data_IF_759467641277
#
_entry.id   IF_759467641277
#
_cell.length_a   1.000
_cell.length_b   1.000
_cell.length_c   1.000
_cell.angle_alpha   90.00
_cell.angle_beta   90.00
_cell.angle_gamma   90.00
#
_symmetry.space_group_name_H-M   'P 1'
#
loop_
_entity.id
_entity.type
_entity.pdbx_description
1 polymer ?
#
# COMPACT_ATOMS: atom_id res chain seq x y z
N UNK A 1 -4.53 -38.04 7.50
CA UNK A 1 -3.12 -37.47 7.18
C UNK A 1 -3.47 -36.02 6.69
N UNK A 2 -3.70 -34.54 6.82
CA UNK A 2 -3.44 -33.65 6.13
C UNK A 2 -2.76 -33.69 5.48
N UNK A 3 -2.80 -33.59 3.98
CA UNK A 3 -1.76 -33.80 3.21
C UNK A 3 -0.91 -32.05 3.46
N UNK A 4 0.39 -32.77 3.38
CA UNK A 4 1.49 -31.22 3.36
C UNK A 4 1.90 -30.32 2.65
N UNK A 5 1.08 -30.21 1.29
CA UNK A 5 0.72 -28.88 0.58
C UNK A 5 -0.32 -28.01 0.96
N UNK A 6 -1.45 -28.82 1.69
CA UNK A 6 -2.66 -27.95 2.26
C UNK A 6 -1.91 -26.86 3.46
N UNK A 7 -1.06 -27.37 3.78
CA UNK A 7 -0.65 -26.73 5.07
C UNK A 7 0.24 -25.65 4.85
N UNK A 8 1.38 -25.83 3.59
CA UNK A 8 1.81 -24.93 2.54
C UNK A 8 1.05 -23.81 2.19
N UNK A 9 -0.30 -24.14 1.65
CA UNK A 9 -1.20 -23.27 0.65
C UNK A 9 -1.92 -21.99 2.07
N UNK A 10 -2.15 -23.11 3.11
CA UNK A 10 -2.74 -22.45 4.05
C UNK A 10 -1.70 -21.16 4.37
N UNK A 11 -0.42 -21.32 4.82
CA UNK A 11 0.48 -20.42 5.13
C UNK A 11 0.48 -19.51 4.56
N UNK A 12 1.02 -19.10 2.85
CA UNK A 12 0.76 -18.47 2.04
C UNK A 12 -0.95 -17.26 2.52
N UNK A 13 -1.57 -18.21 2.59
CA UNK A 13 -2.88 -17.06 2.75
C UNK A 13 -2.71 -16.50 3.78
N UNK A 14 -2.44 -17.49 5.07
CA UNK A 14 -2.30 -16.05 6.44
C UNK A 14 -1.08 -14.77 6.16
N UNK A 15 -0.48 -15.75 5.68
CA UNK A 15 0.90 -13.98 5.52
C UNK A 15 -0.20 -13.13 4.27
N UNK A 16 -0.74 -13.81 3.68
CA UNK A 16 -1.26 -12.42 2.52
C UNK A 16 -2.16 -11.68 3.38
N UNK A 17 -3.00 -12.43 4.83
CA UNK A 17 -3.61 -11.63 5.63
C UNK A 17 -2.83 -10.71 6.99
N UNK A 18 -1.93 -11.42 7.11
CA UNK A 18 -0.91 -10.41 7.71
C UNK A 18 -0.60 -9.38 7.54
N UNK A 19 -0.11 -9.38 6.04
CA UNK A 19 0.91 -8.05 4.90
C UNK A 19 -0.46 -7.12 4.92
N UNK A 20 -2.11 -7.54 4.42
CA UNK A 20 -3.00 -6.65 4.36
C UNK A 20 -3.23 -6.20 5.15
N UNK A 21 -3.05 -6.81 6.89
CA UNK A 21 -3.80 -5.99 7.94
C UNK A 21 -2.44 -5.31 8.77
N UNK A 22 -1.17 -5.73 8.22
CA UNK A 22 -0.22 -4.42 8.47
C UNK A 22 -0.43 -3.14 7.81
N UNK A 23 -0.64 -3.40 6.45
CA UNK A 23 -0.60 -1.87 5.54
C UNK A 23 -1.99 -1.34 5.81
N UNK A 24 -3.20 -1.75 6.27
CA UNK A 24 -4.37 -1.36 7.10
C UNK A 24 -3.89 -0.48 8.14
N UNK A 25 -2.95 -1.05 9.17
CA UNK A 25 -2.69 -0.17 10.29
C UNK A 25 -1.68 1.05 10.01
N UNK A 26 -1.02 0.65 8.84
CA UNK A 26 -0.08 1.76 8.57
C UNK A 26 -0.97 3.00 8.15
N UNK A 27 -1.96 2.50 7.29
CA UNK A 27 -2.57 3.40 6.10
C UNK A 27 -3.63 4.57 7.15
N UNK A 28 -4.16 3.94 8.40
CA UNK A 28 -4.50 4.46 9.31
C UNK A 28 -4.00 5.08 10.13
N UNK A 29 -3.29 4.55 10.48
CA UNK A 29 -1.84 5.38 11.40
C UNK A 29 -1.61 6.64 10.61
N UNK A 30 -1.37 6.36 9.53
CA UNK A 30 -0.62 7.96 8.62
C UNK A 30 -1.70 8.76 8.52
N UNK A 31 -3.08 8.30 7.80
CA UNK A 31 -3.95 8.67 7.61
C UNK A 31 -4.62 9.58 8.99
N UNK A 32 -5.03 9.09 10.21
CA UNK A 32 -5.27 9.77 11.62
C UNK A 32 -4.35 11.05 12.19
N UNK A 33 -3.17 10.32 12.19
CA UNK A 33 -1.80 11.50 12.34
C UNK A 33 -2.13 12.64 11.66
N UNK A 34 -2.48 12.70 10.12
CA UNK A 34 -2.81 13.80 9.07
C UNK A 34 -3.91 14.32 9.34
N UNK A 35 -5.10 13.44 10.02
CA UNK A 35 -6.67 14.31 10.04
C UNK A 35 -6.71 15.43 11.43
N UNK A 36 -5.31 14.90 12.36
CA UNK A 36 -5.52 15.60 13.89
C UNK A 36 -4.73 16.90 13.44
N UNK A 37 -4.29 17.30 12.35
CA UNK A 37 -3.48 18.53 12.30
C UNK A 37 -4.20 19.50 11.16
N UNK A 38 -4.55 20.64 11.89
CA UNK A 38 -5.01 22.07 11.02
C UNK A 38 -4.03 22.31 10.05
N UNK A 39 -2.46 22.28 9.76
CA UNK A 39 -2.22 22.63 8.35
C UNK A 39 -2.05 21.17 7.45
N UNK A 40 -2.86 20.49 6.95
CA UNK A 40 -2.96 19.33 6.39
C UNK A 40 -3.47 19.28 5.03
N UNK A 41 -2.67 18.86 3.98
CA UNK A 41 -2.82 18.84 2.42
C UNK A 41 -2.95 16.85 2.81
N UNK A 42 -3.86 16.78 1.97
CA UNK A 42 -4.58 14.86 1.73
C UNK A 42 -4.99 15.23 -0.23
N UNK A 43 -3.95 14.09 -0.53
CA UNK A 43 -4.28 13.78 -1.90
C UNK A 43 -5.23 12.62 -1.94
N UNK A 44 -6.46 13.39 -2.15
CA UNK A 44 -7.87 13.05 -2.27
C UNK A 44 -7.81 11.62 -3.75
N UNK A 45 -7.37 11.90 -4.75
CA UNK A 45 -6.67 11.04 -5.63
C UNK A 45 -5.40 9.41 -4.99
N UNK A 46 -4.96 9.64 -4.75
CA UNK A 46 -4.12 8.79 -3.94
C UNK A 46 -4.75 8.29 -2.26
N UNK A 47 -5.86 8.95 -1.62
CA UNK A 47 -6.88 8.34 -1.15
C UNK A 47 -7.62 7.68 -1.37
N UNK A 48 -8.21 7.52 -2.42
CA UNK A 48 -9.19 7.50 -3.29
C UNK A 48 -8.52 5.72 -3.60
N UNK A 49 -7.67 5.98 -4.21
CA UNK A 49 -6.68 4.55 -4.97
C UNK A 49 -6.37 3.86 -4.03
N UNK A 50 -5.90 4.09 -2.63
CA UNK A 50 -5.50 3.52 -1.60
C UNK A 50 -6.72 3.33 -0.69
N UNK A 51 -8.10 3.46 -0.56
CA UNK A 51 -9.18 2.48 -0.18
C UNK A 51 -9.87 1.64 -1.39
N UNK A 52 -9.56 2.42 -2.73
CA UNK A 52 -9.93 1.04 -3.77
C UNK A 52 -9.22 0.28 -3.51
N UNK A 53 -7.59 -0.48 -3.83
CA UNK A 53 -6.83 -1.09 -3.45
C UNK A 53 -7.07 -1.75 -2.22
N UNK A 54 -7.03 -1.33 -1.34
CA UNK A 54 -7.41 -1.99 0.33
C UNK A 54 -8.47 -2.96 0.06
N UNK A 55 -9.49 -2.68 -0.23
CA UNK A 55 -10.90 -3.42 -0.72
C UNK A 55 -10.88 -3.82 -1.72
N UNK A 56 -9.92 -4.00 -2.63
CA UNK A 56 -10.28 -5.08 -3.87
C UNK A 56 -9.30 -6.12 -3.01
N UNK A 57 -7.68 -5.88 -2.37
CA UNK A 57 -7.25 -6.76 -1.93
C UNK A 57 -7.73 -7.56 -0.19
N UNK A 58 -8.91 -6.59 -0.18
CA UNK A 58 -9.55 -7.86 0.94
C UNK A 58 -10.12 -8.41 0.72
N UNK A 59 -11.30 -8.48 -0.34
CA UNK A 59 -12.27 -9.25 -0.88
C UNK A 59 -11.26 -10.34 -1.36
N UNK A 60 -10.03 -10.19 -1.96
CA UNK A 60 -9.31 -11.50 -2.24
C UNK A 60 -9.21 -12.38 -1.50
N UNK A 61 -8.72 -11.82 0.10
CA UNK A 61 -7.78 -12.07 1.04
C UNK A 61 -9.03 -13.07 1.62
N UNK A 62 -9.81 -12.30 1.62
CA UNK A 62 -11.51 -12.65 2.18
C UNK A 62 -11.57 -14.62 1.23
N UNK A 63 -12.05 -14.32 0.00
CA UNK A 63 -12.16 -15.60 -1.19
C UNK A 63 -10.84 -16.88 -1.26
N UNK A 64 -10.15 -15.82 -0.58
CA UNK A 64 -8.44 -17.09 -0.84
C UNK A 64 -8.87 -17.90 0.72
N UNK A 65 -9.49 -17.18 1.72
CA UNK A 65 -9.61 -17.77 2.81
C UNK A 65 -10.55 -18.79 3.00
N UNK A 66 -12.10 -18.72 2.15
CA UNK A 66 -12.95 -19.13 2.00
C UNK A 66 -12.56 -20.84 0.98
N UNK A 67 -11.90 -20.23 0.00
CA UNK A 67 -10.88 -21.44 -0.55
C UNK A 67 -10.38 -22.64 0.33
N UNK A 68 -10.42 -21.95 1.16
CA UNK A 68 -9.91 -23.29 2.28
C UNK A 68 -10.91 -24.50 2.87
N UNK A 69 -11.93 -23.39 2.94
CA UNK A 69 -13.45 -24.11 4.17
C UNK A 69 -14.30 -24.25 2.77
N UNK A 70 -14.69 -23.92 1.82
CA UNK A 70 -15.75 -23.83 0.58
C UNK A 70 -14.94 -24.41 -0.62
N UNK A 71 -14.27 -26.08 -1.14
CA UNK A 71 -13.56 -25.58 -2.14
C UNK A 71 -14.46 -25.75 -3.68
N UNK A 72 -16.28 -25.85 -3.18
CA UNK A 72 -16.99 -25.62 -3.98
C UNK A 72 -16.79 -24.36 -4.99
N UNK A 73 -16.21 -23.40 -4.05
CA UNK A 73 -16.11 -21.88 -5.03
C UNK A 73 -15.47 -22.15 -6.56
N UNK A 74 -14.34 -22.91 -5.87
CA UNK A 74 -12.99 -23.24 -7.08
C UNK A 74 -12.65 -24.67 -8.03
N UNK A 75 -13.98 -25.01 -7.82
CA UNK A 75 -14.70 -26.51 -8.21
C UNK A 75 -15.59 -27.51 -7.52
N UNK A 76 -15.54 -28.57 -8.05
CA UNK A 76 -16.45 -29.88 -7.53
C UNK A 76 -16.33 -30.46 -6.08
N UNK A 77 -16.45 -29.39 -5.11
CA UNK A 77 -16.58 -29.81 -3.69
C UNK A 77 -15.40 -30.56 -3.11
N UNK A 78 -15.10 -31.49 -3.80
CA UNK A 78 -13.94 -32.38 -3.93
C UNK A 78 -12.55 -31.99 -3.25
N UNK A 79 -11.99 -31.06 -2.10
CA UNK A 79 -10.15 -30.60 -2.34
C UNK A 79 -9.35 -31.79 -2.75
N UNK A 80 -9.61 -33.14 -2.73
CA UNK A 80 -8.66 -33.91 -3.20
C UNK A 80 -8.40 -34.16 -4.47
N UNK A 81 -9.13 -33.54 -5.40
CA UNK A 81 -9.40 -33.17 -6.80
C UNK A 81 -8.46 -32.39 -7.55
N UNK A 82 -7.25 -32.92 -8.08
CA UNK A 82 -6.12 -32.60 -9.08
C UNK A 82 -6.23 -30.89 -8.36
N UNK A 83 -7.07 -31.18 -10.06
CA UNK A 83 -7.87 -29.15 -10.56
C UNK A 83 -8.03 -28.29 -10.14
N UNK A 84 -9.16 -28.70 -8.60
CA UNK A 84 -9.53 -28.08 -7.80
C UNK A 84 -8.56 -27.80 -6.76
N UNK A 85 -7.28 -28.72 -6.32
CA UNK A 85 -6.06 -28.51 -5.63
C UNK A 85 -5.94 -27.42 -6.08
N UNK A 86 -5.53 -27.58 -7.37
CA UNK A 86 -4.19 -26.43 -8.06
C UNK A 86 -5.09 -25.03 -8.24
N UNK A 87 -6.15 -24.98 -9.15
CA UNK A 87 -6.46 -23.39 -8.68
C UNK A 87 -6.93 -23.05 -7.45
N UNK A 88 -7.33 -23.68 -5.86
CA UNK A 88 -6.74 -23.12 -4.79
C UNK A 88 -5.28 -22.44 -4.48
N UNK A 89 -4.51 -23.81 -4.81
CA UNK A 89 -2.93 -22.84 -4.65
C UNK A 89 -2.74 -21.57 -5.82
N UNK A 90 -2.87 -21.72 -6.57
CA UNK A 90 -2.83 -20.06 -7.52
C UNK A 90 -3.42 -19.51 -7.23
N UNK A 91 -4.76 -19.17 -6.55
CA UNK A 91 -5.34 -18.18 -6.25
C UNK A 91 -4.80 -17.64 -4.96
N UNK A 92 -4.77 -18.74 -3.82
CA UNK A 92 -3.84 -18.11 -2.81
C UNK A 92 -2.52 -17.51 -2.91
N UNK A 93 -1.44 -18.68 -4.19
CA UNK A 93 -0.18 -17.60 -4.82
C UNK A 93 -0.32 -16.57 -4.78
N UNK A 94 -1.01 -16.24 -5.97
CA UNK A 94 -1.55 -14.89 -6.61
C UNK A 94 -1.90 -13.77 -5.67
N UNK A 95 -3.13 -14.17 -4.62
CA UNK A 95 -3.04 -13.55 -3.21
C UNK A 95 -2.10 -13.10 -2.63
N UNK A 96 -1.07 -13.83 -2.41
CA UNK A 96 0.27 -13.15 -1.87
C UNK A 96 0.70 -12.38 -2.34
N UNK A 97 0.99 -12.89 -4.06
CA UNK A 97 2.38 -11.75 -4.61
C UNK A 97 1.18 -10.17 -4.64
N UNK A 98 0.15 -10.20 -4.90
CA UNK A 98 -0.75 -9.47 -4.87
C UNK A 98 -0.97 -8.37 -3.83
N UNK A 99 -0.76 -9.09 -2.25
CA UNK A 99 -0.49 -8.46 -0.96
C UNK A 99 0.88 -7.76 -0.59
N UNK A 100 2.35 -8.27 -1.31
CA UNK A 100 3.22 -8.09 -1.36
C UNK A 100 3.61 -6.61 -2.36
N UNK A 101 3.24 -6.98 -3.85
CA UNK A 101 2.97 -5.74 -4.72
C UNK A 101 2.65 -4.60 -3.52
N UNK A 102 0.45 -4.94 -3.28
CA UNK A 102 0.65 -3.62 -2.80
C UNK A 102 1.05 -2.94 -1.35
N UNK A 103 1.69 -3.82 -0.48
CA UNK A 103 2.50 -3.68 0.32
C UNK A 103 3.65 -2.28 0.17
N UNK A 104 3.96 -3.01 -0.87
CA UNK A 104 5.61 -2.04 -1.66
C UNK A 104 5.26 -1.07 -2.38
N UNK A 105 3.99 -1.03 -2.78
CA UNK A 105 3.00 0.06 -3.54
C UNK A 105 3.14 1.74 -2.23
N UNK A 106 2.39 0.62 -1.10
CA UNK A 106 2.00 1.43 0.20
C UNK A 106 3.23 2.78 0.34
N UNK A 107 4.52 1.82 0.11
CA UNK A 107 5.55 2.19 1.06
C UNK A 107 5.94 3.26 0.07
N UNK A 108 6.34 2.97 -1.69
CA UNK A 108 7.36 3.76 -2.55
C UNK A 108 6.19 4.92 -2.47
N UNK A 109 4.66 4.69 -2.67
CA UNK A 109 4.07 6.33 -3.11
C UNK A 109 3.43 6.79 -1.55
N UNK A 110 4.19 6.37 -0.40
CA UNK A 110 3.48 7.24 0.70
C UNK A 110 3.41 9.33 0.55
N UNK A 111 5.09 9.08 0.13
CA UNK A 111 5.09 10.84 0.13
C UNK A 111 4.21 11.30 -1.21
N UNK A 112 3.39 10.63 -1.45
CA UNK A 112 2.47 11.15 -2.56
C UNK A 112 1.00 11.74 -1.59
N UNK A 113 0.92 10.90 -0.24
CA UNK A 113 -0.68 10.69 -0.07
C UNK A 113 -0.93 11.90 1.30
N UNK A 114 -0.01 12.28 1.65
CA UNK A 114 -0.41 13.37 2.82
C UNK A 114 1.02 14.29 3.15
N UNK A 115 0.87 15.31 3.29
CA UNK A 115 1.77 16.26 3.85
C UNK A 115 1.44 17.29 4.64
N UNK A 116 2.21 17.46 6.06
CA UNK A 116 1.93 18.59 6.80
C UNK A 116 2.89 19.16 7.57
N UNK A 117 2.64 20.20 7.75
CA UNK A 117 3.28 21.36 9.17
C UNK A 117 3.31 20.80 10.09
N UNK A 118 4.51 20.73 11.62
CA UNK A 118 4.49 21.14 12.86
C UNK A 118 6.06 21.45 13.33
N UNK A 119 5.86 22.29 14.02
CA UNK A 119 7.60 23.11 14.27
C UNK A 119 8.77 23.04 13.32
N UNK A 120 8.30 24.25 12.55
CA UNK A 120 8.78 24.72 11.47
C UNK A 120 9.50 23.28 10.68
N UNK A 121 8.78 22.00 10.39
CA UNK A 121 9.11 20.80 9.55
C UNK A 121 8.26 20.45 9.14
N UNK A 122 8.33 19.85 7.94
CA UNK A 122 7.34 20.02 6.74
C UNK A 122 7.05 17.92 6.90
N UNK A 123 6.24 17.29 7.03
CA UNK A 123 6.12 16.14 7.03
C UNK A 123 5.08 14.99 6.23
N UNK A 124 5.71 13.75 5.45
CA UNK A 124 5.29 13.31 4.60
C UNK A 124 4.73 12.33 5.30
N UNK A 125 3.53 11.04 4.28
CA UNK A 125 2.99 10.20 5.28
C UNK A 125 3.87 9.30 5.97
N UNK A 126 4.36 9.22 7.46
CA UNK A 126 4.68 8.40 7.92
C UNK A 126 6.19 9.19 7.79
N UNK A 127 7.07 9.93 7.50
CA UNK A 127 8.17 10.01 7.61
C UNK A 127 7.92 11.73 7.59
N UNK A 128 9.26 12.28 8.17
CA UNK A 128 9.63 13.88 8.26
C UNK A 128 10.62 14.10 6.69
N UNK A 129 10.31 15.56 5.82
CA UNK A 129 11.20 15.64 5.51
C UNK A 129 12.03 17.51 5.98
N UNK A 130 12.85 17.16 5.66
CA UNK A 130 13.80 17.98 6.11
C UNK A 130 14.60 18.90 5.05
N UNK A 131 13.92 19.80 4.63
CA UNK A 131 13.86 21.17 3.63
C UNK A 131 15.76 21.27 3.44
N UNK A 132 16.22 21.54 4.76
CA UNK A 132 18.12 21.82 4.97
C UNK A 132 18.69 21.24 4.74
N UNK A 133 18.37 19.51 4.33
CA UNK A 133 19.30 17.96 4.38
C UNK A 133 18.97 18.07 2.76
N UNK A 134 17.34 18.23 1.97
CA UNK A 134 16.96 17.87 0.96
C UNK A 134 17.34 19.27 -0.05
N UNK A 135 18.66 19.30 -0.80
CA UNK A 135 18.27 20.11 -1.62
C UNK A 135 17.77 20.03 -3.18
N UNK A 136 16.77 21.03 -3.27
CA UNK A 136 15.94 20.88 -4.69
C UNK A 136 16.91 20.79 -6.03
N UNK A 137 16.77 20.35 -6.66
CA UNK A 137 17.92 20.32 -7.94
C UNK A 137 17.04 20.53 -9.43
N UNK A 138 15.83 20.08 -9.64
CA UNK A 138 15.04 20.15 -10.38
C UNK A 138 13.69 20.64 -10.31
N UNK A 139 12.84 21.58 -10.73
CA UNK A 139 11.72 22.16 -10.95
C UNK A 139 11.49 22.21 -11.91
N UNK A 140 10.39 21.51 -12.89
CA UNK A 140 9.73 21.47 -14.04
C UNK A 140 8.25 21.60 -13.67
N UNK A 141 7.33 21.50 -14.82
CA UNK A 141 6.22 21.94 -15.29
C UNK A 141 5.22 20.30 -14.51
N UNK A 142 6.05 19.30 -14.60
CA UNK A 142 5.86 17.77 -13.98
C UNK A 142 6.41 17.36 -13.05
N UNK A 143 7.51 17.56 -12.75
CA UNK A 143 7.93 16.66 -11.32
C UNK A 143 8.92 17.72 -10.52
N UNK A 144 8.94 17.89 -9.36
CA UNK A 144 9.77 18.44 -8.22
C UNK A 144 10.75 16.80 -8.15
N UNK A 145 12.30 17.15 -8.00
CA UNK A 145 13.28 16.29 -7.81
C UNK A 145 14.19 16.81 -6.59
N UNK A 146 14.16 16.20 -5.55
CA UNK A 146 14.92 16.56 -3.67
C UNK A 146 16.34 15.58 -4.26
N UNK A 147 17.30 15.61 -3.78
CA UNK A 147 18.36 15.22 -3.44
C UNK A 147 18.80 15.13 -1.98
N UNK A 148 18.46 13.80 -1.58
CA UNK A 148 19.65 13.63 -0.12
C UNK A 148 20.75 13.57 -0.52
N UNK A 149 21.85 13.63 0.76
CA UNK A 149 23.10 13.03 0.27
C UNK A 149 23.55 11.62 -1.29
N UNK A 150 22.19 10.82 -0.82
CA UNK A 150 22.78 9.92 -1.51
C UNK A 150 21.17 8.94 -2.38
N UNK A 151 20.11 9.55 -2.00
CA UNK A 151 18.80 9.55 -2.61
C UNK A 151 18.35 10.61 -3.27
N UNK A 152 17.51 10.46 -4.18
CA UNK A 152 16.52 11.11 -4.74
C UNK A 152 15.11 10.88 -4.66
N UNK A 153 14.22 12.11 -3.89
CA UNK A 153 12.79 11.78 -3.49
C UNK A 153 12.65 12.94 -5.15
N UNK A 154 12.01 11.77 -5.84
CA UNK A 154 10.98 12.63 -6.97
C UNK A 154 9.48 12.42 -6.72
N UNK A 155 8.62 13.62 -7.17
CA UNK A 155 7.59 13.87 -6.51
C UNK A 155 6.46 14.47 -7.75
N UNK A 156 5.98 13.92 -8.99
CA UNK A 156 4.59 14.56 -9.87
C UNK A 156 4.37 15.18 -9.74
N UNK A 157 3.66 15.81 -10.49
CA UNK A 157 2.56 17.32 -10.35
C UNK A 157 0.98 16.79 -10.29
N UNK A 158 0.91 15.78 -10.69
CA UNK A 158 -0.33 15.10 -10.08
C UNK A 158 -0.73 15.14 -8.47
N UNK A 159 0.25 14.94 -7.55
CA UNK A 159 -0.02 14.99 -6.56
C UNK A 159 -0.30 16.57 -5.80
N UNK A 160 -0.93 16.27 -4.79
CA UNK A 160 -1.67 17.51 -3.72
C UNK A 160 -0.28 18.03 -3.00
N UNK A 161 0.76 16.97 -2.97
CA UNK A 161 2.11 17.44 -2.18
C UNK A 161 2.95 17.95 -3.12
N UNK A 162 3.02 18.13 -4.30
CA UNK A 162 3.66 18.48 -5.56
C UNK A 162 3.05 20.43 -5.66
N UNK A 163 1.90 20.09 -5.69
CA UNK A 163 1.01 22.07 -5.57
C UNK A 163 1.59 22.41 -4.33
N UNK A 164 1.19 21.83 -3.54
CA UNK A 164 1.65 23.04 -1.87
C UNK A 164 2.72 23.03 -2.06
N UNK A 165 4.24 22.18 -2.27
CA UNK A 165 5.43 22.42 -2.38
C UNK A 165 5.89 23.51 -2.89
N UNK A 166 4.99 24.02 -4.28
CA UNK A 166 5.24 24.93 -4.94
C UNK A 166 4.76 26.18 -4.83
N UNK A 167 3.99 26.36 -4.31
CA UNK A 167 2.82 27.62 -3.79
C UNK A 167 3.61 28.46 -2.27
N UNK A 168 4.07 27.17 -1.66
CA UNK A 168 4.50 27.61 -0.24
C UNK A 168 5.81 28.80 -1.01
N UNK A 169 6.54 28.43 -1.56
CA UNK A 169 7.60 29.05 -1.95
C UNK A 169 8.14 30.60 -2.59
N UNK A 170 6.38 30.89 -3.03
CA UNK A 170 6.10 32.02 -3.65
C UNK A 170 5.64 32.82 -2.50
#
# INVERSE_FOLDING_TARGET
MVPFYLVILEIFIYLSVAIWFIGMIYLIYGYFQSFLRKERVISWIFFGVNVGTTLILLILVILSLLAIFQPIIFGNDDISNESTLLNIAYFGISTLILAILWIIYLSSCSIYFTIFWKNDRLYFFGSYFDQTKNKKIIVNKHVLIYRNKIFFTIIFRFSKTYQYLTTKEN
#
